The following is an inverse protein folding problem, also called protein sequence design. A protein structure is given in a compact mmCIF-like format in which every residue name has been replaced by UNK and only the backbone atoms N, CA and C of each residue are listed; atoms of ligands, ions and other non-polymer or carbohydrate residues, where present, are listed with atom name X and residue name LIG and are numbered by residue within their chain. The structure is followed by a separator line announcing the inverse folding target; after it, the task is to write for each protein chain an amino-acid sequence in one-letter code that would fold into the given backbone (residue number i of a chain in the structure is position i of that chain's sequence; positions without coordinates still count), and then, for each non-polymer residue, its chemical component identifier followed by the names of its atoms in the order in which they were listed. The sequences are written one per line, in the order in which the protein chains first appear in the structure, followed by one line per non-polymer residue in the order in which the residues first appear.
data_IF_215372397999
#
_entry.id   IF_215372397999
#
_cell.length_a   1.000
_cell.length_b   1.000
_cell.length_c   1.000
_cell.angle_alpha   90.00
_cell.angle_beta   90.00
_cell.angle_gamma   90.00
#
_symmetry.space_group_name_H-M   'P 1'
#
loop_
_entity.id
_entity.type
_entity.pdbx_description
1 polymer ?
#
# COMPACT_ATOMS: atom_id res chain seq x y z
N UNK A 1 -30.51 -18.19 -61.72
CA UNK A 1 -29.63 -18.09 -60.37
C UNK A 1 -28.89 -17.12 -59.60
N UNK A 2 -29.65 -15.80 -59.51
CA UNK A 2 -29.11 -15.09 -59.01
C UNK A 2 -28.32 -14.91 -57.66
N UNK A 3 -27.03 -14.92 -57.38
CA UNK A 3 -25.62 -15.07 -56.27
C UNK A 3 -25.97 -13.73 -55.64
N UNK A 4 -26.83 -12.78 -54.86
CA UNK A 4 -27.56 -12.28 -54.63
C UNK A 4 -26.62 -11.44 -53.85
N UNK A 5 -25.76 -10.14 -54.61
CA UNK A 5 -24.61 -9.07 -54.20
C UNK A 5 -25.27 -8.57 -52.73
N UNK A 6 -24.53 -9.25 -51.50
CA UNK A 6 -24.78 -8.66 -49.98
C UNK A 6 -24.07 -7.24 -50.58
N UNK A 7 -24.87 -6.24 -50.39
CA UNK A 7 -24.64 -5.28 -50.64
C UNK A 7 -23.30 -4.66 -49.34
N UNK A 8 -22.49 -4.02 -49.79
CA UNK A 8 -21.11 -3.36 -49.31
C UNK A 8 -21.72 -2.38 -47.89
N UNK A 9 -22.75 -2.24 -47.62
CA UNK A 9 -23.31 -1.19 -46.79
C UNK A 9 -23.51 -2.12 -45.47
N UNK A 10 -24.05 -3.73 -45.46
CA UNK A 10 -24.14 -4.42 -44.68
C UNK A 10 -23.23 -4.63 -43.84
N UNK A 11 -22.07 -5.29 -44.73
CA UNK A 11 -21.17 -5.83 -44.69
C UNK A 11 -20.62 -4.97 -43.91
N UNK A 12 -20.33 -3.29 -43.99
CA UNK A 12 -19.63 -2.69 -43.09
C UNK A 12 -20.12 -2.49 -41.68
N UNK A 13 -21.37 -2.35 -41.42
CA UNK A 13 -22.16 -2.18 -40.41
C UNK A 13 -21.73 -3.18 -39.27
N UNK A 14 -21.97 -4.79 -39.61
CA UNK A 14 -21.78 -6.07 -39.07
C UNK A 14 -20.15 -5.99 -38.70
N UNK A 15 -19.56 -4.99 -39.39
CA UNK A 15 -17.97 -5.14 -38.85
C UNK A 15 -17.67 -3.80 -38.09
N UNK A 16 -18.60 -2.88 -38.35
CA UNK A 16 -18.20 -2.06 -37.18
C UNK A 16 -19.04 -2.19 -36.36
N UNK A 17 -20.25 -2.98 -35.52
CA UNK A 17 -20.69 -3.75 -34.53
C UNK A 17 -19.91 -4.71 -33.51
N UNK A 18 -19.10 -5.63 -34.99
CA UNK A 18 -17.89 -6.57 -34.58
C UNK A 18 -16.72 -5.48 -33.62
N UNK A 19 -16.36 -4.93 -34.25
CA UNK A 19 -15.06 -3.68 -33.55
C UNK A 19 -15.49 -3.37 -32.38
N UNK A 20 -16.96 -2.47 -32.48
CA UNK A 20 -17.57 -1.48 -30.99
C UNK A 20 -17.42 -2.96 -30.02
N UNK A 21 -18.08 -4.04 -30.17
CA UNK A 21 -18.31 -5.17 -28.86
C UNK A 21 -17.22 -5.47 -28.59
N UNK A 22 -15.65 -5.77 -29.35
CA UNK A 22 -14.79 -6.03 -29.18
C UNK A 22 -13.79 -4.66 -28.31
N UNK A 23 -14.30 -3.36 -28.41
CA UNK A 23 -13.45 -2.61 -27.88
C UNK A 23 -14.03 -2.48 -26.30
N UNK A 24 -15.42 -2.59 -25.99
CA UNK A 24 -16.48 -2.80 -25.19
C UNK A 24 -15.67 -3.90 -24.03
N UNK A 25 -15.57 -5.54 -24.67
CA UNK A 25 -15.13 -6.65 -23.96
C UNK A 25 -13.59 -6.01 -23.49
N UNK A 26 -12.39 -5.38 -24.63
CA UNK A 26 -11.31 -5.12 -23.91
C UNK A 26 -11.22 -3.96 -22.62
N UNK A 27 -12.21 -2.71 -22.57
CA UNK A 27 -12.59 -2.34 -21.36
C UNK A 27 -13.33 -2.99 -20.36
N UNK A 28 -13.93 -3.59 -20.51
CA UNK A 28 -14.76 -4.70 -19.46
C UNK A 28 -13.57 -5.22 -18.89
N UNK A 29 -12.89 -5.89 -20.03
CA UNK A 29 -11.22 -6.91 -18.73
C UNK A 29 -10.41 -6.21 -18.40
N UNK A 30 -9.92 -4.92 -18.66
CA UNK A 30 -9.27 -3.63 -18.17
C UNK A 30 -9.89 -3.20 -16.43
N UNK A 31 -10.88 -3.21 -16.55
CA UNK A 31 -11.93 -2.93 -15.65
C UNK A 31 -12.00 -3.88 -14.62
N UNK A 32 -12.07 -5.21 -15.45
CA UNK A 32 -12.45 -6.49 -14.41
C UNK A 32 -11.33 -7.00 -13.32
N UNK A 33 -10.03 -6.98 -14.04
CA UNK A 33 -9.12 -7.27 -13.99
C UNK A 33 -8.09 -6.20 -13.82
N UNK A 34 -8.04 -5.22 -12.64
CA UNK A 34 -6.89 -4.21 -12.21
C UNK A 34 -5.84 -4.74 -11.52
N UNK A 35 -4.67 -4.67 -12.18
CA UNK A 35 -3.13 -4.74 -11.82
C UNK A 35 -3.24 -3.84 -10.71
N UNK A 36 -2.64 -4.01 -9.92
CA UNK A 36 -1.98 -3.36 -8.45
C UNK A 36 -0.80 -3.54 -8.28
N UNK A 37 -0.39 -1.67 -7.87
CA UNK A 37 1.11 -1.64 -7.38
C UNK A 37 0.67 -1.60 -6.22
N UNK A 38 1.98 -1.66 -5.33
CA UNK A 38 2.02 -1.81 -3.66
C UNK A 38 3.52 -0.75 -3.77
N UNK A 39 3.43 0.08 -2.25
CA UNK A 39 4.35 0.63 -1.82
C UNK A 39 4.85 0.97 -0.63
N UNK A 40 5.33 1.00 0.09
CA UNK A 40 5.85 1.02 2.03
C UNK A 40 6.70 2.07 2.57
N UNK A 41 5.84 2.93 3.61
CA UNK A 41 6.47 3.86 4.67
C UNK A 41 7.03 3.28 5.42
N UNK A 42 8.34 3.76 5.91
CA UNK A 42 8.81 3.39 7.23
C UNK A 42 8.74 4.83 8.01
N UNK A 43 8.43 4.74 9.25
CA UNK A 43 8.29 5.71 9.66
C UNK A 43 9.20 5.51 11.46
N UNK A 44 9.77 5.77 11.64
CA UNK A 44 10.56 6.17 12.86
C UNK A 44 10.12 6.88 14.01
N UNK A 45 10.02 7.20 15.34
CA UNK A 45 10.04 8.65 16.14
C UNK A 45 10.63 9.23 15.90
N UNK A 46 9.99 10.82 16.22
CA UNK A 46 10.63 12.18 16.15
C UNK A 46 11.84 12.12 16.87
N UNK A 47 12.30 11.67 18.30
CA UNK A 47 13.35 11.22 19.02
C UNK A 47 13.33 9.79 19.52
N UNK A 48 14.88 9.58 18.59
CA UNK A 48 15.33 8.57 19.26
C UNK A 48 15.18 8.84 20.96
N UNK A 49 15.00 7.94 21.80
CA UNK A 49 15.19 8.02 23.42
C UNK A 49 16.73 7.48 23.86
N UNK A 50 16.83 7.69 24.19
CA UNK A 50 18.27 7.37 24.50
C UNK A 50 18.98 6.08 25.19
N UNK A 51 19.05 5.09 24.97
CA UNK A 51 19.14 3.88 25.24
C UNK A 51 19.86 3.22 27.03
N UNK A 52 19.96 4.25 27.45
CA UNK A 52 20.85 4.86 28.98
C UNK A 52 20.19 5.36 29.79
N UNK A 53 20.25 4.44 31.31
CA UNK A 53 19.61 5.44 32.21
C UNK A 53 18.43 6.22 32.31
N UNK A 54 17.90 7.26 32.63
CA UNK A 54 16.75 7.73 32.54
C UNK A 54 15.86 8.22 31.09
N UNK A 55 16.99 7.81 30.05
CA UNK A 55 16.41 7.93 28.88
C UNK A 55 15.59 6.43 28.32
N UNK A 56 16.14 5.22 28.92
CA UNK A 56 15.55 3.96 28.41
C UNK A 56 13.76 3.71 29.23
N UNK A 57 13.57 5.05 29.97
CA UNK A 57 12.09 4.76 30.51
C UNK A 57 11.25 6.01 29.28
N UNK A 58 12.17 6.57 28.68
CA UNK A 58 10.94 7.63 28.01
C UNK A 58 10.18 6.89 26.70
N UNK A 59 9.01 7.39 27.36
CA UNK A 59 7.92 7.14 25.84
C UNK A 59 8.38 7.35 24.47
N UNK A 60 8.17 6.28 24.12
CA UNK A 60 8.79 6.75 22.24
C UNK A 60 7.03 6.45 21.48
N UNK A 61 7.08 7.88 20.88
CA UNK A 61 5.82 7.86 19.91
C UNK A 61 6.16 8.37 18.76
N UNK A 62 5.36 7.19 17.54
CA UNK A 62 5.76 7.48 16.13
C UNK A 62 4.53 8.30 15.59
N UNK A 63 4.46 9.30 15.31
CA UNK A 63 3.61 10.38 14.60
C UNK A 63 3.35 10.30 13.08
N UNK A 64 2.16 9.90 12.62
CA UNK A 64 2.17 10.03 11.34
C UNK A 64 1.64 11.65 11.19
N UNK A 65 2.38 12.62 10.17
CA UNK A 65 1.94 13.61 9.26
C UNK A 65 0.76 13.60 8.39
N UNK A 66 -0.38 14.37 9.19
CA UNK A 66 -1.61 14.06 8.21
C UNK A 66 -1.43 14.90 6.59
N UNK A 67 -0.94 15.50 6.53
CA UNK A 67 -0.54 16.27 5.46
C UNK A 67 0.39 15.08 4.37
N UNK A 68 1.26 14.31 4.97
CA UNK A 68 1.63 13.06 4.12
C UNK A 68 0.87 12.25 3.76
N UNK A 69 -0.19 12.07 4.62
CA UNK A 69 -1.50 11.10 4.33
C UNK A 69 -2.18 11.42 3.52
N UNK A 70 -2.49 13.22 3.15
CA UNK A 70 -3.46 13.69 2.40
C UNK A 70 -2.99 13.52 0.95
N UNK A 71 -1.16 13.48 1.28
CA UNK A 71 -0.67 13.87 -0.09
C UNK A 71 -0.84 12.38 -0.79
N UNK A 72 -0.76 11.29 -0.46
CA UNK A 72 -0.49 9.65 -0.59
C UNK A 72 -1.88 9.33 -1.11
N UNK A 73 -2.95 9.75 -0.24
CA UNK A 73 -4.75 9.87 -0.83
C UNK A 73 -5.11 9.89 -2.01
N UNK A 74 -4.33 11.52 -2.41
CA UNK A 74 -4.59 12.54 -3.62
C UNK A 74 -3.79 11.67 -4.49
N UNK A 75 -2.74 11.11 -4.52
CA UNK A 75 -2.22 10.08 -5.98
C UNK A 75 -2.80 8.94 -5.85
N UNK A 76 -3.40 8.73 -4.97
CA UNK A 76 -4.68 7.34 -5.16
C UNK A 76 -3.68 6.07 -4.34
N UNK A 77 -2.72 6.23 -3.90
CA UNK A 77 -2.67 5.18 -2.52
C UNK A 77 -3.83 5.14 -1.35
N UNK A 78 -4.19 3.79 -1.30
CA UNK A 78 -4.79 3.34 -0.25
C UNK A 78 -3.63 2.28 1.03
N UNK A 79 -4.23 2.99 1.92
CA UNK A 79 -3.40 1.94 2.94
C UNK A 79 -4.05 1.09 3.15
N UNK A 80 -3.62 -0.38 3.13
CA UNK A 80 -4.37 -1.81 3.42
C UNK A 80 -3.55 -2.47 4.44
N UNK A 81 -2.54 -1.97 5.06
CA UNK A 81 -1.68 -2.90 6.26
C UNK A 81 -0.79 -1.55 6.70
N UNK A 82 -0.42 -2.19 8.31
CA UNK A 82 0.34 -1.33 9.04
C UNK A 82 1.04 -2.43 10.43
N UNK A 83 1.65 -2.41 10.28
CA UNK A 83 2.81 -2.93 11.20
C UNK A 83 3.61 -2.20 12.14
N UNK A 84 3.64 -2.45 13.71
CA UNK A 84 4.35 -1.84 14.46
C UNK A 84 5.87 -2.71 14.95
N UNK A 85 6.85 -1.94 14.25
CA UNK A 85 7.92 -2.80 14.77
C UNK A 85 8.45 -2.30 16.36
N UNK A 86 8.55 -3.43 17.58
CA UNK A 86 9.12 -3.73 18.64
C UNK A 86 10.53 -3.38 18.94
N UNK A 87 11.27 -3.02 19.31
CA UNK A 87 12.71 -3.07 20.39
C UNK A 87 12.64 -3.31 21.74
N UNK A 88 13.64 -4.11 21.85
CA UNK A 88 13.72 -4.76 23.78
C UNK A 88 14.36 -2.94 24.14
N UNK A 89 13.97 -2.38 25.14
CA UNK A 89 14.66 -1.65 25.68
C UNK A 89 15.86 -1.44 26.27
N UNK A 90 15.96 -2.66 27.03
CA UNK A 90 16.78 -3.21 27.50
C UNK A 90 17.78 -4.55 27.34
N UNK A 91 19.10 -4.96 26.85
CA UNK A 91 19.32 -6.27 26.33
C UNK A 91 20.05 -7.21 27.70
N UNK A 92 19.31 -7.73 28.25
CA UNK A 92 19.23 -9.09 29.12
C UNK A 92 20.80 -9.40 29.20
N UNK A 93 21.94 -8.28 29.78
CA UNK A 93 23.09 -9.37 29.87
C UNK A 93 23.39 -9.58 31.03
N UNK A 94 22.68 -10.90 31.25
CA UNK A 94 22.97 -11.51 32.49
C UNK A 94 23.78 -11.03 33.32
N UNK A 95 23.38 -9.90 33.98
CA UNK A 95 23.57 -9.40 35.38
C UNK A 95 22.51 -9.67 36.84
N UNK A 96 22.85 -10.29 37.23
CA UNK A 96 22.06 -9.94 38.78
C UNK A 96 21.13 -8.76 39.15
N UNK A 97 21.74 -7.68 38.75
CA UNK A 97 20.91 -5.90 38.74
C UNK A 97 19.88 -5.60 38.22
N UNK A 98 19.88 -6.38 37.25
CA UNK A 98 18.85 -6.23 36.05
C UNK A 98 17.23 -6.70 36.84
N UNK A 99 16.66 -5.85 36.73
CA UNK A 99 14.91 -6.13 37.72
C UNK A 99 14.47 -7.15 36.76
N UNK A 100 14.22 -8.06 37.37
CA UNK A 100 13.08 -9.15 37.50
C UNK A 100 11.93 -9.05 37.65
N UNK A 101 11.34 -7.90 37.03
CA UNK A 101 10.02 -7.66 36.98
C UNK A 101 9.56 -6.91 36.07
N UNK A 102 8.14 -7.44 35.97
CA UNK A 102 7.16 -6.83 34.60
C UNK A 102 6.57 -5.63 34.42
N UNK A 103 7.99 -4.90 34.15
CA UNK A 103 7.93 -3.67 33.64
C UNK A 103 8.17 -4.16 31.91
N UNK A 104 7.50 -3.34 30.84
CA UNK A 104 7.15 -3.40 29.43
C UNK A 104 8.46 -2.87 29.02
N UNK A 105 9.59 -4.39 28.78
CA UNK A 105 11.04 -4.03 28.22
C UNK A 105 10.64 -3.92 26.73
N UNK A 106 10.09 -3.40 26.27
CA UNK A 106 9.42 -3.60 24.39
C UNK A 106 9.12 -1.85 24.22
N UNK A 107 9.39 -1.04 23.36
CA UNK A 107 9.17 0.32 23.14
C UNK A 107 9.24 -0.15 21.09
N UNK A 108 8.16 0.69 20.52
CA UNK A 108 8.05 1.11 19.28
C UNK A 108 9.18 1.36 18.91
N UNK A 109 9.83 0.94 18.01
CA UNK A 109 10.76 1.07 16.71
C UNK A 109 10.93 1.80 15.57
N UNK A 110 9.48 1.07 15.04
CA UNK A 110 9.40 1.97 13.83
C UNK A 110 7.65 1.19 13.32
N UNK A 111 6.91 1.66 12.73
CA UNK A 111 5.68 1.95 11.95
C UNK A 111 6.18 1.60 10.63
N UNK A 112 5.98 0.43 9.91
CA UNK A 112 5.42 0.05 8.80
C UNK A 112 3.84 0.40 8.36
N UNK A 113 4.17 1.10 7.06
CA UNK A 113 2.66 0.83 6.33
C UNK A 113 2.87 0.06 4.80
N UNK A 114 1.90 -0.07 4.33
CA UNK A 114 1.71 -0.32 3.48
C UNK A 114 0.36 -0.06 2.66
N UNK A 115 1.06 0.27 1.40
CA UNK A 115 -0.01 1.12 0.23
C UNK A 115 0.30 0.45 -0.76
N UNK A 116 -1.42 0.32 -1.48
CA UNK A 116 -1.76 -0.15 -2.84
C UNK A 116 -2.26 0.94 -3.40
N UNK A 117 -2.15 0.56 -5.08
CA UNK A 117 -2.98 1.79 -5.75
C UNK A 117 -3.12 0.73 -6.99
N UNK A 118 -3.90 0.83 -7.97
CA UNK A 118 -4.71 0.63 -9.05
C UNK A 118 -3.44 1.18 -10.09
N UNK A 119 -2.75 0.09 -11.26
CA UNK A 119 -1.56 0.55 -11.81
C UNK A 119 -2.56 0.78 -13.47
N UNK A 120 -2.96 1.86 -13.70
CA UNK A 120 -3.36 1.97 -14.88
C UNK A 120 -2.26 1.80 -16.28
N UNK A 121 -2.77 0.59 -16.82
CA UNK A 121 -1.74 -0.05 -18.01
C UNK A 121 -1.47 1.42 -18.98
N UNK A 122 -1.99 2.71 -18.92
CA UNK A 122 -1.13 3.68 -19.63
C UNK A 122 -0.66 5.45 -18.77
N UNK A 123 -0.34 4.55 -17.62
CA UNK A 123 0.76 5.84 -17.05
C UNK A 123 2.43 5.22 -16.99
#
# INVERSE_FOLDING_TARGET
MEIGKVTSSEGARTLALAALSLVVLLCAYAILFPKWEYTSLKLFPEKEAERVDKGAFAFTTIRLESEHMAKLGAQGWELVSSSLEHETAYPNFGRSEYVTGLQPNVRPQAMLLVFKRQKFPWR
#
